data_IF_726913068015
#
_entry.id   IF_726913068015
#
_cell.length_a   1.000
_cell.length_b   1.000
_cell.length_c   1.000
_cell.angle_alpha   90.00
_cell.angle_beta   90.00
_cell.angle_gamma   90.00
#
_symmetry.space_group_name_H-M   'P 1'
#
loop_
_entity.id
_entity.type
_entity.pdbx_description
1 polymer ?
#
# COMPACT_ATOMS: atom_id res chain seq x y z
N UNK A 1 -3.52 2.33 8.23
CA UNK A 1 -2.65 2.60 7.42
C UNK A 1 -1.48 1.34 7.96
N UNK A 2 -1.32 0.50 7.14
CA UNK A 2 0.18 -0.36 8.25
C UNK A 2 0.79 -0.12 6.98
N UNK A 3 2.28 0.01 7.92
CA UNK A 3 3.67 0.70 7.09
C UNK A 3 4.90 -0.71 7.66
N UNK A 4 5.42 -1.31 6.28
CA UNK A 4 6.98 -2.29 6.42
C UNK A 4 7.73 -1.44 5.52
N UNK A 5 9.06 -1.51 6.58
CA UNK A 5 10.43 -1.14 5.35
C UNK A 5 10.70 -2.09 4.73
N UNK A 6 11.06 -2.00 3.31
CA UNK A 6 11.66 -3.11 2.33
C UNK A 6 12.56 -2.12 1.65
N UNK A 7 13.45 -2.49 1.10
CA UNK A 7 14.62 -2.48 -0.18
C UNK A 7 13.99 -2.33 -1.65
N UNK A 8 13.85 -1.10 -2.05
CA UNK A 8 13.77 -0.81 -3.49
C UNK A 8 14.76 -0.85 -4.56
N UNK A 9 15.23 -1.35 -5.57
CA UNK A 9 16.29 -1.10 -6.47
C UNK A 9 15.82 -0.40 -7.56
N UNK A 10 16.61 0.84 -7.83
CA UNK A 10 16.55 1.42 -9.30
C UNK A 10 17.67 0.22 -10.26
N UNK A 11 16.25 -0.12 -11.41
CA UNK A 11 16.72 -1.29 -12.24
C UNK A 11 17.92 -0.44 -13.22
N UNK A 12 17.72 0.89 -13.14
CA UNK A 12 19.36 1.33 -14.32
C UNK A 12 20.75 1.58 -13.68
N UNK A 13 20.59 1.57 -12.34
CA UNK A 13 21.85 2.10 -11.17
C UNK A 13 22.11 0.66 -10.63
N UNK A 14 21.44 0.04 -10.31
CA UNK A 14 21.62 -0.97 -9.09
C UNK A 14 21.47 -0.28 -8.04
N UNK A 15 21.18 1.22 -7.44
CA UNK A 15 21.15 1.89 -6.56
C UNK A 15 19.95 0.97 -5.42
N UNK A 16 19.87 1.05 -4.56
CA UNK A 16 18.98 0.76 -3.10
C UNK A 16 18.92 1.36 -2.68
N UNK A 17 17.40 1.53 -2.54
CA UNK A 17 16.78 2.46 -1.10
C UNK A 17 16.36 1.10 0.19
N UNK A 18 17.16 1.32 0.93
CA UNK A 18 17.04 0.27 2.13
C UNK A 18 15.95 0.64 2.71
N UNK A 19 15.38 1.76 2.95
CA UNK A 19 14.64 2.50 4.16
C UNK A 19 13.29 2.65 3.47
N UNK A 20 12.71 1.80 2.11
CA UNK A 20 11.54 2.35 1.26
C UNK A 20 10.57 2.03 2.44
N UNK A 21 9.47 2.04 2.01
CA UNK A 21 8.01 1.64 3.02
C UNK A 21 7.11 1.24 2.28
N UNK A 22 6.48 0.11 2.43
CA UNK A 22 5.44 -0.01 1.30
C UNK A 22 4.29 -0.77 2.67
N UNK A 23 2.83 -0.44 2.02
CA UNK A 23 2.07 -0.63 2.98
C UNK A 23 0.35 -0.78 2.29
N UNK A 24 -0.08 -0.56 2.99
CA UNK A 24 -1.79 -0.47 2.46
C UNK A 24 -2.35 0.67 3.58
N UNK A 25 -3.14 1.68 2.81
CA UNK A 25 -3.75 2.66 3.06
C UNK A 25 -5.16 2.12 3.17
N UNK A 26 -5.85 2.51 4.45
CA UNK A 26 -7.43 2.07 4.32
C UNK A 26 -8.58 3.12 3.68
N UNK A 27 -8.19 4.18 4.20
CA UNK A 27 -9.38 5.24 3.83
C UNK A 27 -8.94 5.12 1.79
N UNK A 28 -7.62 5.32 1.50
CA UNK A 28 -7.21 5.15 0.01
C UNK A 28 -7.72 3.86 -0.38
N UNK A 29 -8.29 2.73 0.42
CA UNK A 29 -8.05 1.06 -0.21
C UNK A 29 -7.19 0.94 -1.27
N UNK A 30 -5.79 1.81 -1.32
CA UNK A 30 -5.05 1.72 -2.11
C UNK A 30 -3.16 0.58 -1.51
N UNK A 31 -2.82 -0.17 -2.37
CA UNK A 31 -1.26 -0.62 -1.78
C UNK A 31 -0.61 0.80 -1.78
N UNK A 32 0.44 1.32 -1.08
CA UNK A 32 1.50 2.15 -1.22
C UNK A 32 2.98 1.75 -1.66
N UNK A 33 4.03 2.94 -2.08
CA UNK A 33 5.37 2.61 -2.05
C UNK A 33 6.02 3.85 -1.79
N UNK A 34 6.41 4.07 -1.06
CA UNK A 34 7.48 5.41 -0.78
C UNK A 34 9.36 5.28 -0.96
N UNK A 35 9.65 5.54 -1.83
CA UNK A 35 11.19 5.20 -1.66
C UNK A 35 12.25 6.55 -1.96
N UNK A 36 13.00 6.44 -2.11
CA UNK A 36 14.44 7.53 -1.98
C UNK A 36 13.94 8.60 -1.38
N UNK A 37 14.16 8.43 -0.40
CA UNK A 37 13.68 10.17 0.34
C UNK A 37 14.87 10.98 0.43
N UNK A 38 15.03 12.05 -0.19
CA UNK A 38 15.87 13.28 0.06
C UNK A 38 16.42 13.20 1.39
N UNK A 39 17.97 13.79 1.51
CA UNK A 39 18.26 13.83 2.52
C UNK A 39 18.03 15.04 3.41
N UNK A 40 17.64 16.13 2.69
CA UNK A 40 16.38 16.83 3.78
C UNK A 40 14.82 16.71 3.59
N UNK A 41 14.71 15.26 3.39
CA UNK A 41 13.75 14.70 4.21
C UNK A 41 11.92 15.17 3.80
N UNK A 42 11.35 15.96 2.79
CA UNK A 42 10.28 16.15 2.31
C UNK A 42 9.94 15.69 0.65
N UNK A 43 11.19 15.56 -0.45
CA UNK A 43 11.22 15.03 -1.43
C UNK A 43 11.15 13.39 -1.49
N UNK A 44 10.49 13.18 -2.03
CA UNK A 44 10.44 11.36 -2.10
C UNK A 44 11.01 11.37 -3.84
N UNK A 45 11.56 10.87 -4.18
CA UNK A 45 11.60 10.56 -5.78
C UNK A 45 10.28 9.58 -6.61
N UNK A 46 10.04 8.48 -5.62
CA UNK A 46 9.05 7.42 -5.65
C UNK A 46 8.14 7.70 -4.54
N UNK A 47 6.88 7.97 -5.08
CA UNK A 47 5.33 7.96 -4.11
C UNK A 47 4.17 7.31 -5.04
N UNK A 48 3.70 6.03 -4.89
CA UNK A 48 2.69 5.70 -5.56
C UNK A 48 1.55 5.37 -4.59
N UNK A 49 0.32 5.30 -5.22
CA UNK A 49 -0.40 4.72 -3.66
C UNK A 49 -1.16 5.83 -3.16
N UNK A 50 -1.22 7.23 -3.82
CA UNK A 50 -1.53 8.60 -3.50
C UNK A 50 -3.53 8.18 -3.61
N UNK A 51 -4.08 8.06 -4.76
CA UNK A 51 -4.97 7.98 -4.81
C UNK A 51 -6.49 7.22 -4.28
N UNK A 52 -7.13 7.39 -4.40
CA UNK A 52 -8.33 6.37 -3.96
C UNK A 52 -8.59 5.10 -5.05
N UNK A 53 -8.59 4.14 -4.39
CA UNK A 53 -8.05 2.58 -5.49
C UNK A 53 -7.10 2.90 -6.63
N UNK A 54 -5.96 3.51 -6.09
CA UNK A 54 -4.96 3.40 -7.30
C UNK A 54 -4.62 2.19 -7.39
N UNK A 55 -3.91 1.38 -6.45
CA UNK A 55 -3.42 0.05 -6.43
C UNK A 55 -3.96 -1.14 -5.59
N UNK A 56 -5.27 -1.80 -6.56
CA UNK A 56 -5.86 -2.75 -5.55
C UNK A 56 -5.36 -3.98 -5.26
N UNK A 57 -4.05 -4.28 -6.19
CA UNK A 57 -2.85 -5.68 -5.78
C UNK A 57 -1.98 -5.04 -6.05
N UNK A 58 -0.66 -6.07 -4.90
CA UNK A 58 0.84 -6.09 -5.02
C UNK A 58 1.39 -6.06 -6.32
N UNK A 59 0.45 -6.66 -7.43
CA UNK A 59 1.09 -6.85 -9.31
C UNK A 59 1.22 -5.52 -9.78
N UNK A 60 0.15 -4.38 -9.55
CA UNK A 60 -0.59 -3.39 -10.34
C UNK A 60 0.80 -2.52 -9.59
N UNK A 61 0.87 -2.56 -8.36
CA UNK A 61 1.65 -1.77 -7.57
C UNK A 61 3.22 -1.62 -7.97
N UNK A 62 4.04 -3.13 -8.30
CA UNK A 62 5.17 -3.32 -9.18
C UNK A 62 5.24 -3.05 -10.17
N UNK A 63 3.95 -3.04 -11.13
CA UNK A 63 4.40 -2.55 -12.63
C UNK A 63 4.19 -1.37 -12.50
N UNK A 64 3.26 -0.32 -11.80
CA UNK A 64 3.97 1.05 -11.85
C UNK A 64 5.42 1.38 -11.01
N UNK A 65 5.75 0.69 -10.40
CA UNK A 65 7.47 0.80 -9.78
C UNK A 65 8.18 0.68 -10.83
N UNK A 66 7.73 -0.69 -11.68
CA UNK A 66 8.65 -1.29 -12.43
C UNK A 66 8.66 0.06 -13.83
N UNK A 67 7.65 0.70 -14.08
CA UNK A 67 7.74 1.85 -15.45
C UNK A 67 8.03 2.79 -14.90
N UNK A 68 8.52 3.01 -13.31
CA UNK A 68 9.46 4.69 -13.02
C UNK A 68 10.25 3.97 -12.64
N UNK A 69 11.14 3.00 -13.40
CA UNK A 69 12.72 2.07 -13.27
C UNK A 69 13.00 1.75 -11.61
N UNK A 70 11.91 1.41 -10.96
CA UNK A 70 12.14 0.71 -9.60
C UNK A 70 11.37 -0.55 -9.48
N UNK A 71 12.34 -1.77 -8.51
CA UNK A 71 11.59 -2.89 -8.58
C UNK A 71 11.87 -3.05 -6.99
N UNK A 72 11.02 -3.90 -6.09
CA UNK A 72 10.87 -4.34 -4.82
C UNK A 72 10.91 -5.66 -4.66
N UNK A 73 11.24 -6.66 -5.68
CA UNK A 73 11.14 -7.92 -5.32
C UNK A 73 12.70 -8.27 -5.26
N UNK A 74 13.38 -9.33 -4.56
CA UNK A 74 12.66 -9.78 -3.45
C UNK A 74 11.77 -9.54 -2.12
N UNK A 75 10.52 -9.69 -1.99
CA UNK A 75 9.91 -9.12 -0.44
C UNK A 75 10.10 -9.87 0.01
N UNK A 76 10.67 -9.72 1.47
CA UNK A 76 10.88 -10.89 2.74
C UNK A 76 9.52 -11.29 3.05
N UNK A 77 9.34 -12.57 2.86
CA UNK A 77 7.68 -13.56 2.98
C UNK A 77 7.15 -12.95 4.00
N UNK A 78 7.56 -12.66 5.04
CA UNK A 78 7.42 -12.35 6.66
C UNK A 78 6.80 -10.62 6.32
N UNK A 79 6.70 -10.28 5.81
CA UNK A 79 6.66 -8.96 5.34
C UNK A 79 5.36 -9.13 4.23
N UNK A 80 5.30 -9.46 3.18
CA UNK A 80 4.50 -9.94 2.36
C UNK A 80 2.94 -10.74 2.92
N UNK A 81 3.03 -11.27 4.02
CA UNK A 81 2.21 -12.28 4.87
C UNK A 81 1.40 -10.93 5.66
N UNK A 82 2.15 -10.60 6.15
CA UNK A 82 1.51 -8.92 7.43
C UNK A 82 0.97 -8.14 6.36
N UNK A 83 1.41 -7.87 4.79
CA UNK A 83 0.78 -6.60 4.39
C UNK A 83 -0.60 -7.06 3.31
N UNK A 84 -0.81 -8.60 3.01
CA UNK A 84 -1.68 -9.35 2.40
C UNK A 84 -2.96 -9.96 3.77
N UNK A 85 -2.58 -10.20 4.89
CA UNK A 85 -2.90 -9.94 6.15
C UNK A 85 -3.63 -8.70 6.61
N UNK A 86 -2.97 -7.77 6.40
CA UNK A 86 -3.72 -6.27 6.64
C UNK A 86 -5.17 -5.83 5.59
N UNK A 87 -3.85 -6.17 4.32
CA UNK A 87 -5.04 -5.79 3.50
C UNK A 87 -6.60 -6.91 3.87
N UNK A 88 -6.75 -8.37 3.84
CA UNK A 88 -7.99 -8.95 3.86
C UNK A 88 -8.49 -8.48 5.39
N UNK A 89 -7.81 -8.34 6.50
CA UNK A 89 -8.37 -7.71 7.55
C UNK A 89 -9.42 -6.35 7.49
N UNK A 90 -8.82 -5.67 6.17
CA UNK A 90 -9.05 -4.14 6.44
C UNK A 90 -10.53 -4.29 5.39
N UNK A 91 -10.58 -4.78 4.05
CA UNK A 91 -11.16 -5.52 3.39
C UNK A 91 -12.20 -5.98 3.96
N UNK A 92 -12.24 -6.33 5.24
CA UNK A 92 -13.73 -7.19 5.52
C UNK A 92 -14.06 -6.12 7.01
N UNK A 93 -13.65 -5.74 6.70
CA UNK A 93 -14.12 -4.47 7.99
C UNK A 93 -15.07 -3.49 7.34
N UNK A 94 -14.91 -2.98 5.92
CA UNK A 94 -15.67 -2.42 5.19
C UNK A 94 -17.16 -2.53 4.72
N UNK A 95 -17.16 -4.34 4.93
CA UNK A 95 -18.30 -4.96 4.29
C UNK A 95 -19.27 -5.34 5.80
N UNK A 96 -18.38 -5.19 7.09
CA UNK A 96 -19.46 -5.20 8.27
C UNK A 96 -20.09 -4.15 8.77
N UNK A 97 -19.22 -2.93 8.61
CA UNK A 97 -19.81 -1.59 9.19
C UNK A 97 -20.65 -0.93 8.31
N UNK A 98 -21.10 -1.30 6.28
CA UNK A 98 -21.81 -1.17 5.86
C UNK A 98 -23.31 -1.80 6.21
N UNK A 99 -23.10 -3.11 6.54
CA UNK A 99 -24.15 -4.20 7.01
C UNK A 99 -24.66 -3.77 8.85
N UNK A 100 -23.65 -3.24 9.53
CA UNK A 100 -24.41 -3.08 10.82
C UNK A 100 -25.09 -1.99 10.70
N UNK A 101 -25.05 -0.75 9.87
CA UNK A 101 -25.45 0.68 9.70
C UNK A 101 -26.34 0.97 8.94
N UNK A 102 -26.62 -0.18 7.83
CA UNK A 102 -27.78 -0.52 7.07
C UNK A 102 -29.29 -0.77 8.25
N UNK A 103 -28.82 -1.68 8.68
CA UNK A 103 -29.21 -2.74 9.35
C UNK A 103 -30.19 -1.76 10.85
N UNK A 104 -29.26 -0.58 11.37
CA UNK A 104 -29.43 0.02 11.78
C UNK A 104 -30.76 1.52 11.78
N UNK A 105 -30.14 1.59 10.29
CA UNK A 105 -30.91 2.87 9.21
C UNK A 105 -32.67 2.26 9.29
N UNK A 106 -32.36 0.78 8.88
CA UNK A 106 -34.09 0.20 8.21
C UNK A 106 -34.74 0.34 9.68
N UNK A 107 -34.20 -0.42 11.14
CA UNK A 107 -35.13 -0.06 12.14
C UNK A 107 -35.41 1.20 12.25
N UNK A 108 -34.48 2.51 12.32
CA UNK A 108 -34.86 3.10 12.92
C UNK A 108 -36.25 4.27 11.98
N UNK A 109 -36.51 3.84 10.86
CA UNK A 109 -37.50 4.30 9.89
C UNK A 109 -38.76 3.67 10.02
N UNK A 110 -39.32 2.90 11.42
CA UNK A 110 -40.36 2.42 11.78
C UNK A 110 -40.98 3.04 12.91
#
# INVERSE_FOLDING_TARGET
>A
MSRYTITVTRTASRHSDPDAIIGYDRPLQTFFLQAFPDADGEDLELWLGTEFREFETLSQLRTAAIARGFDFIPLASGILHRLLDDHAREAHHVVSDTIIQDLINVTSAC
#
